data_IF_014581347988
#
_entry.id   IF_014581347988
#
_cell.length_a   1.000
_cell.length_b   1.000
_cell.length_c   1.000
_cell.angle_alpha   90.00
_cell.angle_beta   90.00
_cell.angle_gamma   90.00
#
_symmetry.space_group_name_H-M   'P 1'
#
loop_
_entity.id
_entity.type
_entity.pdbx_description
1 polymer ?
#
# COMPACT_ATOMS: atom_id res chain seq x y z
N UNK A 1 -26.96 15.70 -7.52
CA UNK A 1 -26.10 15.53 -6.41
C UNK A 1 -26.22 14.37 -5.37
N UNK A 2 -25.21 13.97 -5.32
CA UNK A 2 -24.23 14.22 -5.26
C UNK A 2 -23.25 12.86 -5.94
N UNK A 3 -21.79 12.93 -6.17
CA UNK A 3 -20.71 12.49 -7.10
C UNK A 3 -20.59 10.89 -6.72
N UNK A 4 -20.36 10.19 -7.94
CA UNK A 4 -19.16 9.18 -8.01
C UNK A 4 -18.69 8.79 -7.12
N UNK A 5 -18.86 7.05 -6.28
CA UNK A 5 -18.63 6.49 -5.54
C UNK A 5 -18.05 5.14 -6.64
N UNK A 6 -17.49 5.02 -7.27
CA UNK A 6 -16.37 4.35 -8.06
C UNK A 6 -15.08 4.03 -6.91
N UNK A 7 -15.85 3.33 -5.45
CA UNK A 7 -14.62 3.20 -4.97
C UNK A 7 -13.46 1.89 -5.33
N UNK A 8 -12.40 2.25 -5.99
CA UNK A 8 -10.92 1.60 -6.52
C UNK A 8 -11.11 0.60 -4.97
N UNK A 9 -11.53 -0.52 -5.40
CA UNK A 9 -11.31 -1.76 -4.17
C UNK A 9 -10.15 -2.24 -4.68
N UNK A 10 -8.70 -1.44 -4.13
CA UNK A 10 -7.46 -2.47 -4.28
C UNK A 10 -7.48 -3.43 -3.59
N UNK A 11 -7.21 -4.41 -3.57
CA UNK A 11 -7.16 -5.97 -3.07
C UNK A 11 -5.63 -5.49 -2.47
N UNK A 12 -5.82 -5.88 -1.02
CA UNK A 12 -5.26 -5.55 0.17
C UNK A 12 -3.98 -7.06 0.35
N UNK A 13 -2.98 -7.39 0.19
CA UNK A 13 -1.75 -8.17 0.74
C UNK A 13 -0.95 -7.74 1.22
N UNK A 14 -0.67 -8.55 2.34
CA UNK A 14 0.28 -7.93 3.43
C UNK A 14 1.41 -9.28 2.93
N UNK A 15 2.80 -8.89 3.14
CA UNK A 15 3.69 -10.01 3.51
C UNK A 15 3.53 -10.89 4.80
N UNK A 16 4.28 -11.69 5.03
CA UNK A 16 4.18 -12.19 6.66
C UNK A 16 5.29 -11.60 7.40
N UNK A 17 6.03 -10.87 6.65
CA UNK A 17 6.84 -10.31 7.83
C UNK A 17 5.76 -8.40 8.37
N UNK A 18 4.82 -7.74 6.97
CA UNK A 18 4.39 -6.84 7.19
C UNK A 18 3.06 -6.71 8.21
N UNK A 19 3.14 -8.51 8.64
CA UNK A 19 2.00 -8.79 9.48
C UNK A 19 2.55 -8.91 11.09
N UNK A 20 3.79 -8.65 10.94
CA UNK A 20 4.12 -8.60 12.30
C UNK A 20 4.24 -6.80 12.92
N UNK A 21 4.29 -5.69 12.22
CA UNK A 21 4.15 -4.73 12.16
C UNK A 21 2.93 -4.13 12.03
N UNK A 22 1.95 -4.33 11.53
CA UNK A 22 1.02 -3.83 11.19
C UNK A 22 -0.37 -4.74 11.11
N UNK A 23 -1.58 -4.67 11.38
CA UNK A 23 -2.66 -6.12 11.41
C UNK A 23 -3.49 -5.42 10.41
N UNK A 24 -4.47 -6.24 9.89
CA UNK A 24 -5.09 -5.82 8.69
C UNK A 24 -5.75 -4.94 8.33
N UNK A 25 -5.85 -4.40 9.93
CA UNK A 25 -7.53 -3.00 9.92
C UNK A 25 -6.33 -1.78 9.60
N UNK A 26 -4.95 -1.74 10.13
CA UNK A 26 -3.92 -0.67 10.03
C UNK A 26 -3.67 -0.68 8.25
N UNK A 27 -3.85 -1.68 7.87
CA UNK A 27 -3.06 -2.03 6.54
C UNK A 27 -4.14 -1.42 5.73
N UNK A 28 -5.73 -1.76 6.11
CA UNK A 28 -6.85 -0.67 5.25
C UNK A 28 -6.61 0.28 5.65
N UNK A 29 -6.79 1.01 6.84
CA UNK A 29 -6.61 2.42 6.94
C UNK A 29 -5.43 2.80 6.12
N UNK A 30 -4.26 2.49 6.01
CA UNK A 30 -2.73 2.79 5.11
C UNK A 30 -2.99 3.34 4.16
N UNK A 31 -3.86 1.98 2.77
CA UNK A 31 -3.78 1.83 1.78
C UNK A 31 -5.14 2.60 1.46
N UNK A 32 -6.49 3.22 2.50
CA UNK A 32 -7.54 4.29 2.05
C UNK A 32 -6.91 5.36 2.06
N UNK A 33 -5.66 5.97 3.05
CA UNK A 33 -4.98 6.89 2.79
C UNK A 33 -4.06 7.19 1.14
N UNK A 34 -3.81 5.93 0.95
CA UNK A 34 -2.54 6.01 0.00
C UNK A 34 -3.16 6.20 -1.01
N UNK A 35 -4.04 4.94 -1.50
CA UNK A 35 -5.11 4.94 -2.51
C UNK A 35 -5.37 6.51 -3.77
N UNK A 36 -5.86 7.51 -3.08
CA UNK A 36 -5.69 8.77 -3.57
C UNK A 36 -4.54 9.13 -4.27
N UNK A 37 -3.10 9.20 -3.07
CA UNK A 37 -2.01 9.40 -3.61
C UNK A 37 -1.19 8.92 -4.84
N UNK A 38 -1.39 7.66 -4.54
CA UNK A 38 -1.28 6.72 -6.17
C UNK A 38 -2.21 7.13 -7.12
N UNK A 39 -3.45 7.41 -7.25
CA UNK A 39 -4.01 8.23 -8.49
C UNK A 39 -3.24 9.61 -8.81
N UNK A 40 -3.38 10.04 -7.84
CA UNK A 40 -2.42 11.90 -8.04
C UNK A 40 -1.32 11.41 -8.58
N UNK A 41 -0.44 10.66 -8.48
CA UNK A 41 0.54 10.63 -8.66
C UNK A 41 1.18 8.89 -10.00
N UNK A 42 0.54 9.27 -11.16
CA UNK A 42 0.38 8.11 -11.77
C UNK A 42 1.89 7.17 -12.32
N UNK A 43 3.21 8.14 -12.47
CA UNK A 43 3.63 7.45 -12.22
C UNK A 43 5.25 6.48 -11.24
N UNK A 44 4.07 6.87 -9.43
CA UNK A 44 4.89 5.78 -8.19
C UNK A 44 3.61 4.87 -8.02
N UNK A 45 4.28 3.66 -8.59
CA UNK A 45 3.80 2.40 -7.88
C UNK A 45 4.18 1.99 -6.64
N UNK A 46 5.11 2.76 -5.27
CA UNK A 46 5.26 2.33 -4.34
C UNK A 46 5.70 3.65 -3.38
N UNK A 47 4.92 3.24 -2.22
CA UNK A 47 4.70 4.45 -1.16
C UNK A 47 6.22 3.61 0.13
N UNK A 48 6.96 4.42 0.27
CA UNK A 48 7.87 3.93 1.42
C UNK A 48 7.44 4.65 2.68
N UNK A 49 6.48 4.16 3.94
CA UNK A 49 6.73 4.96 4.92
C UNK A 49 7.72 3.97 5.86
N UNK A 50 8.83 4.79 5.86
CA UNK A 50 10.14 4.92 7.05
C UNK A 50 9.83 4.52 8.13
N UNK A 51 8.86 5.90 8.36
CA UNK A 51 8.26 5.57 10.30
C UNK A 51 7.94 4.45 10.42
N UNK A 52 7.08 3.63 9.75
CA UNK A 52 7.10 2.47 10.07
C UNK A 52 7.40 1.41 9.43
N UNK A 53 8.63 1.66 8.92
CA UNK A 53 9.71 0.46 8.38
C UNK A 53 9.19 -0.47 7.32
N UNK A 54 7.90 -0.17 6.65
CA UNK A 54 7.41 -0.85 5.61
C UNK A 54 7.35 0.13 4.59
N UNK A 55 6.97 -0.61 3.25
CA UNK A 55 6.24 -0.20 1.89
C UNK A 55 5.04 -0.65 1.29
N UNK A 56 4.30 0.12 0.29
CA UNK A 56 3.04 0.23 0.29
C UNK A 56 3.42 -0.05 -1.32
N UNK A 57 3.25 -1.03 -2.11
CA UNK A 57 3.63 -1.38 -3.79
C UNK A 57 2.12 -1.64 -4.22
N UNK A 58 1.82 -0.86 -5.51
CA UNK A 58 0.82 -0.73 -6.29
C UNK A 58 0.90 -1.57 -7.53
N UNK A 59 0.37 -3.03 -7.62
CA UNK A 59 0.69 -3.54 -8.66
C UNK A 59 -0.83 -3.91 -9.40
N UNK A 60 -0.91 -3.12 -10.38
CA UNK A 60 -2.08 -2.69 -11.38
C UNK A 60 -3.47 -2.27 -10.35
N UNK A 61 -4.30 -3.10 -9.52
CA UNK A 61 -5.63 -3.29 -8.65
C UNK A 61 -5.25 -3.95 -7.33
N UNK A 62 -4.19 -4.45 -7.56
CA UNK A 62 -3.47 -4.99 -6.23
C UNK A 62 -2.83 -4.11 -5.17
N UNK A 63 -2.97 -3.04 -3.72
CA UNK A 63 -1.76 -2.65 -3.21
C UNK A 63 -0.92 -3.86 -1.98
N UNK A 64 0.63 -3.82 -2.09
CA UNK A 64 1.29 -5.13 -1.34
C UNK A 64 1.88 -4.11 0.13
N UNK A 65 1.73 -4.84 1.01
CA UNK A 65 2.73 -3.89 2.14
C UNK A 65 3.84 -4.86 2.18
N UNK A 66 4.59 -4.75 2.00
CA UNK A 66 5.46 -5.21 2.36
C UNK A 66 6.93 -4.45 3.33
N UNK A 67 7.93 -5.17 4.28
CA UNK A 67 8.64 -4.46 4.72
C UNK A 67 9.89 -3.60 3.61
N UNK A 68 10.97 -3.30 4.87
CA UNK A 68 11.67 -2.03 4.36
C UNK A 68 12.79 -3.21 3.84
N UNK A 69 12.96 -4.29 4.50
CA UNK A 69 13.58 -5.13 4.75
C UNK A 69 13.59 -6.00 3.26
N UNK A 70 12.42 -6.67 2.84
CA UNK A 70 11.63 -7.17 2.05
C UNK A 70 12.06 -6.41 0.72
N UNK A 71 11.71 -5.33 0.83
CA UNK A 71 11.65 -4.26 -0.19
C UNK A 71 13.41 -3.99 -0.51
N UNK A 72 14.34 -4.12 0.19
CA UNK A 72 15.40 -4.28 -0.11
C UNK A 72 16.29 -5.48 -0.75
N UNK A 73 15.80 -6.56 -0.03
CA UNK A 73 15.84 -7.77 -0.76
C UNK A 73 15.77 -8.04 -1.96
N UNK A 74 14.69 -7.82 -2.40
CA UNK A 74 13.78 -7.74 -3.88
C UNK A 74 14.77 -6.53 -4.85
N UNK A 75 15.16 -5.59 -4.32
CA UNK A 75 15.85 -4.53 -5.34
C UNK A 75 17.37 -4.70 -5.52
N UNK A 76 17.92 -5.92 -5.84
CA UNK A 76 19.23 -6.70 -5.45
C UNK A 76 19.43 -6.95 -7.31
#
# INVERSE_FOLDING_TARGET
MAENEEKTIYAVSLSKDAHKILNEEEAGMLIKMLAPEFEKHEGKNAFGLKKLGIWVLKEKNELTIITDEEHKKHVK
#
